data_IF_317716526083
#
_entry.id   IF_317716526083
#
_cell.length_a   1.000
_cell.length_b   1.000
_cell.length_c   1.000
_cell.angle_alpha   90.00
_cell.angle_beta   90.00
_cell.angle_gamma   90.00
#
_symmetry.space_group_name_H-M   'P 1'
#
loop_
_entity.id
_entity.type
_entity.pdbx_description
1 polymer ?
#
# COMPACT_ATOMS: atom_id res chain seq x y z
N UNK A 1 -13.80 -19.32 15.23
CA UNK A 1 -13.07 -19.52 13.94
C UNK A 1 -12.95 -18.04 13.23
N UNK A 2 -11.89 -17.56 12.59
CA UNK A 2 -11.91 -15.96 11.54
C UNK A 2 -12.78 -16.43 10.71
N UNK A 3 -13.90 -15.14 10.66
CA UNK A 3 -14.82 -15.20 9.60
C UNK A 3 -14.77 -13.94 8.88
N UNK A 4 -14.58 -14.25 7.17
CA UNK A 4 -14.60 -12.60 6.84
C UNK A 4 -15.41 -11.96 7.18
N UNK A 5 -14.76 -10.10 6.91
CA UNK A 5 -15.70 -9.30 7.46
C UNK A 5 -16.17 -8.47 5.69
N UNK A 6 -17.16 -8.10 5.07
CA UNK A 6 -17.59 -7.64 4.14
C UNK A 6 -17.87 -6.72 4.61
N UNK A 7 -17.51 -5.30 3.72
CA UNK A 7 -18.08 -4.18 3.72
C UNK A 7 -18.68 -3.74 2.62
N UNK A 8 -20.06 -2.92 3.00
CA UNK A 8 -20.95 -2.68 1.83
C UNK A 8 -21.26 -0.84 2.06
N UNK A 9 -20.21 -0.28 0.85
CA UNK A 9 -20.45 1.32 0.87
C UNK A 9 -21.74 0.93 -0.01
N UNK A 10 -22.37 2.76 -0.39
CA UNK A 10 -23.16 2.47 -1.74
C UNK A 10 -23.68 4.38 -1.41
N UNK A 11 -24.03 4.62 -2.62
CA UNK A 11 -24.69 5.80 -2.69
C UNK A 11 -26.11 5.56 -1.58
N UNK A 12 -26.09 6.21 -0.87
CA UNK A 12 -27.52 5.89 0.37
C UNK A 12 -28.98 6.58 -0.36
N UNK A 13 -30.07 5.93 0.25
CA UNK A 13 -31.29 5.90 -0.24
C UNK A 13 -32.00 5.04 -1.40
N UNK A 14 -31.47 4.81 -2.66
CA UNK A 14 -32.29 4.54 -3.55
C UNK A 14 -31.70 3.00 -3.45
N UNK A 15 -30.56 2.50 -3.01
CA UNK A 15 -30.40 1.37 -3.05
C UNK A 15 -30.54 0.38 -1.43
N UNK A 16 -31.33 1.05 -0.55
CA UNK A 16 -32.00 0.59 0.67
C UNK A 16 -32.17 -1.37 0.40
N UNK A 17 -32.84 -1.59 -0.77
CA UNK A 17 -33.62 -2.86 -0.85
C UNK A 17 -32.12 -3.71 -0.99
N UNK A 18 -31.38 -3.11 -2.32
CA UNK A 18 -30.45 -3.65 -2.29
C UNK A 18 -29.16 -4.06 -1.09
N UNK A 19 -29.12 -3.21 -0.24
CA UNK A 19 -28.46 -3.34 0.28
C UNK A 19 -28.64 -3.98 1.51
N UNK A 20 -30.13 -4.55 2.25
CA UNK A 20 -30.81 -5.38 2.44
C UNK A 20 -30.55 -6.88 2.22
N UNK A 21 -30.67 -7.03 0.93
CA UNK A 21 -30.39 -8.19 0.23
C UNK A 21 -29.39 -8.13 0.00
N UNK A 22 -28.35 -7.51 0.05
CA UNK A 22 -26.62 -8.34 0.13
C UNK A 22 -26.62 -8.49 1.33
N UNK A 23 -26.61 -7.67 2.66
CA UNK A 23 -26.77 -8.43 3.88
C UNK A 23 -27.18 -9.65 3.88
N UNK A 24 -28.60 -10.25 3.66
CA UNK A 24 -28.83 -11.52 3.70
C UNK A 24 -28.06 -12.51 2.87
N UNK A 25 -27.95 -11.92 2.04
CA UNK A 25 -27.07 -13.08 1.38
C UNK A 25 -25.02 -12.80 1.31
N UNK A 26 -24.48 -11.63 2.18
CA UNK A 26 -23.44 -12.03 3.02
C UNK A 26 -23.38 -12.81 3.54
N UNK A 27 -24.55 -12.81 4.68
CA UNK A 27 -25.03 -13.75 5.65
C UNK A 27 -24.80 -15.31 5.74
N UNK A 28 -25.56 -15.44 4.18
CA UNK A 28 -25.86 -16.85 3.54
C UNK A 28 -24.75 -17.74 2.92
N UNK A 29 -23.56 -17.16 3.26
CA UNK A 29 -22.06 -17.13 2.95
C UNK A 29 -21.18 -18.01 4.23
N UNK A 30 -22.17 -17.08 5.49
CA UNK A 30 -21.34 -17.49 6.76
C UNK A 30 -20.42 -16.09 7.27
N UNK A 31 -20.41 -15.16 6.15
CA UNK A 31 -19.79 -14.25 6.29
C UNK A 31 -20.13 -13.22 7.19
N UNK A 32 -19.59 -12.06 7.83
CA UNK A 32 -20.30 -10.99 8.36
C UNK A 32 -20.42 -9.51 7.64
N UNK A 33 -21.59 -9.44 7.54
CA UNK A 33 -21.87 -8.18 6.62
C UNK A 33 -21.51 -6.62 7.41
N UNK A 34 -20.79 -5.77 6.79
CA UNK A 34 -20.58 -4.40 8.00
C UNK A 34 -21.28 -3.54 7.08
N UNK A 35 -22.26 -3.33 7.58
CA UNK A 35 -22.80 -1.85 6.91
C UNK A 35 -22.95 -0.62 7.85
N UNK A 36 -22.86 0.74 7.90
CA UNK A 36 -23.15 1.80 8.64
C UNK A 36 -24.45 1.92 9.68
N UNK A 37 -25.96 1.91 8.87
CA UNK A 37 -26.77 2.33 9.07
C UNK A 37 -27.36 0.86 10.11
N UNK A 38 -26.80 -0.44 9.95
CA UNK A 38 -26.98 -1.48 10.76
C UNK A 38 -26.31 -1.46 12.16
N UNK A 39 -25.37 -1.04 12.45
CA UNK A 39 -24.73 -0.39 13.89
C UNK A 39 -23.69 -1.76 14.12
N UNK A 40 -23.33 -2.05 12.99
CA UNK A 40 -22.26 -3.20 12.70
C UNK A 40 -20.28 -2.38 12.64
N UNK A 41 -20.62 -0.57 12.62
CA UNK A 41 -19.34 -0.38 12.89
C UNK A 41 -19.34 0.30 14.55
N UNK A 42 -18.14 0.50 15.08
CA UNK A 42 -18.12 0.61 16.11
C UNK A 42 -18.16 2.60 16.00
N UNK A 43 -18.78 3.16 16.66
CA UNK A 43 -18.97 4.52 16.54
C UNK A 43 -17.94 5.02 17.63
N UNK A 44 -16.93 5.56 17.92
CA UNK A 44 -16.06 6.24 18.94
C UNK A 44 -16.85 7.50 19.54
N UNK A 45 -17.01 7.94 20.52
CA UNK A 45 -17.38 8.96 20.87
C UNK A 45 -16.71 10.22 20.64
N UNK A 46 -15.67 9.76 20.74
CA UNK A 46 -14.38 11.06 20.35
C UNK A 46 -14.32 11.39 18.30
N UNK A 47 -14.97 10.22 17.77
CA UNK A 47 -14.46 10.54 16.28
C UNK A 47 -16.27 10.95 15.91
N UNK A 48 -15.96 11.81 14.59
CA UNK A 48 -17.33 11.74 13.54
C UNK A 48 -17.40 10.68 12.93
N UNK A 49 -18.63 10.25 12.91
CA UNK A 49 -19.29 9.11 12.57
C UNK A 49 -18.85 8.30 10.79
N UNK A 50 -18.33 9.63 9.86
CA UNK A 50 -17.16 9.11 9.05
C UNK A 50 -16.16 8.38 9.28
N UNK A 51 -15.19 9.26 9.94
CA UNK A 51 -14.55 8.92 10.83
C UNK A 51 -14.43 7.28 11.02
N UNK A 52 -15.28 7.17 11.88
CA UNK A 52 -15.68 5.80 13.14
C UNK A 52 -15.69 4.75 11.56
N UNK A 53 -16.30 5.05 10.13
CA UNK A 53 -16.90 4.46 9.21
C UNK A 53 -15.61 4.09 8.35
N UNK A 54 -14.45 4.97 8.31
CA UNK A 54 -13.39 4.59 7.37
C UNK A 54 -12.27 3.66 7.99
N UNK A 55 -12.56 3.87 9.83
CA UNK A 55 -11.81 3.01 10.78
C UNK A 55 -12.16 1.54 10.58
N UNK A 56 -13.39 1.41 10.18
CA UNK A 56 -13.85 0.08 10.51
C UNK A 56 -13.99 -0.91 8.45
N UNK A 57 -13.54 0.17 7.70
CA UNK A 57 -12.89 -0.31 6.38
C UNK A 57 -11.90 -1.38 6.21
N UNK A 58 -11.05 -0.68 6.76
CA UNK A 58 -9.47 -1.18 7.16
C UNK A 58 -9.95 -2.94 7.99
N UNK A 59 -10.32 -2.76 8.68
CA UNK A 59 -11.00 -4.22 9.38
C UNK A 59 -11.28 -5.29 8.52
N UNK A 60 -12.25 -4.54 7.52
CA UNK A 60 -12.38 -5.77 6.61
C UNK A 60 -11.41 -6.84 5.63
N UNK A 61 -11.98 -7.47 5.18
CA UNK A 61 -11.25 -8.30 4.31
C UNK A 61 -11.86 -8.32 2.83
N UNK A 62 -12.77 -8.11 2.53
CA UNK A 62 -13.80 -7.57 0.72
C UNK A 62 -14.58 -6.18 0.78
N UNK A 63 -14.55 -5.38 -0.09
CA UNK A 63 -15.50 -4.57 -0.13
C UNK A 63 -16.35 -4.52 -1.27
N UNK A 64 -17.67 -4.33 -1.04
CA UNK A 64 -18.59 -4.08 -2.39
C UNK A 64 -18.95 -2.61 -2.31
N UNK A 65 -19.25 -1.84 -3.46
CA UNK A 65 -19.47 -0.86 -3.67
C UNK A 65 -20.61 -0.57 -4.87
N UNK A 66 -21.77 -0.24 -3.93
CA UNK A 66 -23.05 0.26 -4.90
C UNK A 66 -23.03 1.26 -5.70
N UNK A 67 -23.27 2.11 -6.83
CA UNK A 67 -23.31 3.39 -7.37
C UNK A 67 -24.45 3.55 -7.78
N UNK A 68 -25.11 4.07 -7.26
CA UNK A 68 -26.97 4.81 -7.88
C UNK A 68 -26.86 5.82 -8.39
N UNK A 69 -28.00 6.67 -8.83
CA UNK A 69 -28.34 7.95 -9.03
C UNK A 69 -28.12 9.19 -8.34
N UNK A 70 -27.48 8.86 -6.67
CA UNK A 70 -26.98 10.02 -5.78
C UNK A 70 -25.77 9.99 -5.64
N UNK A 71 -25.62 11.51 -5.19
CA UNK A 71 -24.17 11.40 -4.82
C UNK A 71 -23.74 10.71 -3.44
N UNK A 72 -24.75 10.89 -2.81
CA UNK A 72 -24.60 10.76 -0.82
C UNK A 72 -24.32 11.47 0.14
N UNK A 73 -23.79 11.20 0.84
CA UNK A 73 -23.62 12.58 1.95
C UNK A 73 -22.19 12.46 1.86
N UNK A 74 -22.24 13.95 1.57
CA UNK A 74 -21.04 15.14 1.65
C UNK A 74 -19.77 14.75 3.31
N UNK A 75 -18.95 14.84 2.74
CA UNK A 75 -17.90 14.87 3.61
C UNK A 75 -17.68 16.27 4.25
N UNK A 76 -17.27 16.39 5.56
CA UNK A 76 -16.63 17.81 5.75
C UNK A 76 -15.41 17.69 6.42
N UNK A 77 -14.45 18.39 5.90
CA UNK A 77 -14.76 19.65 5.68
C UNK A 77 -15.00 19.60 3.96
N UNK A 78 -14.15 18.90 3.16
CA UNK A 78 -14.08 18.84 2.10
C UNK A 78 -15.64 18.20 1.28
N UNK A 79 -16.13 19.55 1.14
CA UNK A 79 -17.89 19.25 0.62
C UNK A 79 -17.68 18.65 -1.21
N UNK A 80 -16.53 18.67 -1.70
CA UNK A 80 -16.80 18.21 -2.91
C UNK A 80 -16.96 16.26 -2.85
N UNK A 81 -16.42 15.60 -1.90
CA UNK A 81 -16.37 14.31 -1.49
C UNK A 81 -17.17 13.76 -0.88
N UNK A 82 -17.81 12.95 -1.48
CA UNK A 82 -18.92 11.77 -0.63
C UNK A 82 -17.93 11.13 0.41
N UNK A 83 -19.15 10.70 1.84
CA UNK A 83 -18.53 9.52 2.22
C UNK A 83 -18.30 8.38 1.71
N UNK A 84 -19.11 7.81 1.03
CA UNK A 84 -18.64 6.69 -0.38
C UNK A 84 -17.17 6.83 -0.70
N UNK A 85 -17.01 7.76 -1.65
CA UNK A 85 -16.20 8.36 -1.95
C UNK A 85 -14.48 8.23 -1.26
N UNK A 86 -14.52 8.51 0.31
CA UNK A 86 -13.64 8.67 1.30
C UNK A 86 -13.90 6.61 1.45
N UNK A 87 -14.80 6.05 1.72
CA UNK A 87 -14.58 5.03 2.20
C UNK A 87 -13.86 3.89 0.76
N UNK A 88 -14.45 4.50 0.04
CA UNK A 88 -13.65 3.43 -1.58
C UNK A 88 -12.32 3.92 -1.93
N UNK A 89 -11.76 5.30 -1.09
CA UNK A 89 -10.50 5.39 -0.89
C UNK A 89 -9.44 4.62 -0.02
N UNK A 90 -10.02 4.78 1.17
CA UNK A 90 -9.95 3.65 2.37
C UNK A 90 -9.29 2.29 2.02
N UNK A 91 -10.79 2.00 1.86
CA UNK A 91 -10.45 0.59 0.50
C UNK A 91 -9.08 -0.10 -0.42
N UNK A 92 -9.23 1.23 -1.13
CA UNK A 92 -7.74 1.18 -1.99
C UNK A 92 -6.71 1.56 -1.39
N UNK A 93 -6.27 2.02 -0.44
CA UNK A 93 -5.00 2.21 0.25
C UNK A 93 -4.89 0.84 0.78
N UNK A 94 -5.85 0.46 1.72
CA UNK A 94 -5.88 -0.98 2.67
C UNK A 94 -5.34 -1.92 1.48
N UNK A 95 -5.39 -2.22 0.17
CA UNK A 95 -5.27 -3.24 -0.72
C UNK A 95 -6.46 -4.02 -0.72
N UNK A 96 -7.68 -3.74 -0.28
CA UNK A 96 -8.80 -4.29 0.02
C UNK A 96 -9.37 -5.18 -1.43
N UNK A 97 -10.17 -6.14 -1.60
CA UNK A 97 -10.52 -6.49 -3.13
C UNK A 97 -11.73 -5.74 -3.20
N UNK A 98 -12.28 -4.86 -4.28
CA UNK A 98 -13.15 -4.15 -4.26
C UNK A 98 -13.94 -4.66 -5.21
N UNK A 99 -15.58 -5.01 -5.12
CA UNK A 99 -16.33 -5.20 -6.25
C UNK A 99 -17.37 -3.82 -6.06
N UNK A 100 -16.66 -3.30 -7.91
CA UNK A 100 -17.80 -2.63 -7.74
C UNK A 100 -18.94 -2.74 -8.88
N UNK A 101 -19.95 -2.01 -8.61
CA UNK A 101 -21.16 -2.28 -8.80
C UNK A 101 -21.84 -0.88 -9.33
N UNK A 102 -22.81 -1.16 -10.54
CA UNK A 102 -22.69 0.14 -11.05
C UNK A 102 -24.43 0.10 -11.50
N UNK A 103 -25.30 1.03 -11.18
CA UNK A 103 -26.81 0.45 -11.69
C UNK A 103 -26.72 1.09 -13.16
N UNK A 104 -27.38 -0.10 -14.22
CA UNK A 104 -27.20 0.28 -15.43
C UNK A 104 -27.40 1.33 -16.39
N UNK A 105 -28.66 2.67 -15.24
CA UNK A 105 -29.69 3.40 -16.24
C UNK A 105 -27.95 4.52 -15.88
N UNK A 106 -27.45 4.75 -14.77
CA UNK A 106 -26.11 5.55 -14.45
C UNK A 106 -24.98 5.23 -15.39
N UNK A 107 -24.71 3.91 -15.61
CA UNK A 107 -24.08 3.56 -16.51
C UNK A 107 -24.64 3.94 -17.94
N UNK A 108 -25.46 4.24 -18.22
CA UNK A 108 -25.96 4.15 -19.52
C UNK A 108 -26.17 6.37 -19.97
N UNK A 109 -26.32 6.67 -18.80
CA UNK A 109 -26.21 8.53 -18.80
C UNK A 109 -24.37 8.55 -18.72
N UNK A 110 -23.72 7.64 -18.12
CA UNK A 110 -22.10 8.38 -17.86
C UNK A 110 -21.78 7.98 -19.28
N UNK A 111 -22.05 7.14 -20.65
CA UNK A 111 -21.71 7.21 -21.73
C UNK A 111 -22.26 8.17 -22.52
N UNK A 112 -23.22 8.90 -22.14
CA UNK A 112 -23.72 10.13 -22.55
C UNK A 112 -22.79 11.58 -21.97
N UNK A 113 -22.68 11.22 -20.95
CA UNK A 113 -21.42 11.95 -20.31
C UNK A 113 -20.10 11.65 -20.68
N UNK A 114 -19.30 11.22 -21.49
CA UNK A 114 -18.39 10.48 -21.97
C UNK A 114 -18.53 11.42 -23.24
N UNK A 115 -19.36 11.10 -23.81
CA UNK A 115 -19.19 11.59 -25.08
C UNK A 115 -19.38 13.28 -25.14
N UNK A 116 -20.01 13.57 -24.23
CA UNK A 116 -19.92 15.06 -24.47
C UNK A 116 -19.28 15.89 -23.54
N UNK A 117 -17.80 14.86 -22.91
CA UNK A 117 -16.58 15.37 -21.93
C UNK A 117 -16.03 16.55 -22.33
N UNK A 118 -16.03 17.35 -23.88
CA UNK A 118 -15.17 18.34 -24.29
C UNK A 118 -16.21 19.41 -24.41
N UNK A 119 -17.39 19.65 -24.35
CA UNK A 119 -18.94 20.14 -24.52
C UNK A 119 -19.34 20.87 -23.61
N UNK A 120 -19.54 22.37 -23.51
CA UNK A 120 -19.98 23.43 -22.42
C UNK A 120 -21.50 22.73 -22.36
N UNK A 121 -21.81 21.99 -22.33
CA UNK A 121 -23.42 21.25 -22.68
C UNK A 121 -23.14 20.33 -21.46
N UNK A 122 -22.31 19.53 -21.49
CA UNK A 122 -22.29 18.69 -20.46
C UNK A 122 -23.08 19.25 -19.26
N UNK A 123 -22.99 20.49 -18.70
CA UNK A 123 -23.95 20.63 -17.35
C UNK A 123 -25.07 21.01 -17.25
N UNK A 124 -25.61 21.29 -18.90
CA UNK A 124 -26.63 21.72 -19.63
C UNK A 124 -27.46 20.23 -19.90
N UNK A 125 -27.07 19.21 -19.85
CA UNK A 125 -27.84 17.91 -19.91
C UNK A 125 -28.19 17.36 -18.64
N UNK A 126 -29.96 17.48 -18.60
CA UNK A 126 -30.51 16.42 -17.50
C UNK A 126 -30.09 15.17 -17.70
N UNK A 127 -30.00 14.29 -16.51
CA UNK A 127 -29.37 12.99 -16.74
C UNK A 127 -30.32 12.16 -16.06
N UNK A 128 -31.60 11.21 -16.44
CA UNK A 128 -32.68 10.86 -16.47
C UNK A 128 -32.15 9.59 -15.08
N UNK A 129 -30.89 8.93 -15.12
CA UNK A 129 -31.36 8.23 -14.36
C UNK A 129 -30.66 8.80 -12.81
N UNK A 130 -30.04 10.17 -12.95
CA UNK A 130 -29.71 10.93 -11.58
C UNK A 130 -31.08 11.58 -11.17
N UNK A 131 -31.01 11.73 -10.01
CA UNK A 131 -32.57 12.18 -8.90
C UNK A 131 -32.35 13.91 -9.12
N UNK A 132 -33.47 14.52 -9.77
CA UNK A 132 -34.08 15.26 -9.61
C UNK A 132 -32.72 16.55 -8.73
N UNK A 133 -32.94 16.01 -7.57
CA UNK A 133 -32.54 16.94 -6.29
C UNK A 133 -30.80 17.30 -6.22
N UNK A 134 -30.70 15.99 -7.34
CA UNK A 134 -28.74 15.70 -7.04
C UNK A 134 -28.53 16.18 -8.75
N UNK A 135 -28.96 16.46 -9.74
CA UNK A 135 -28.50 16.83 -11.07
C UNK A 135 -27.33 17.99 -11.17
N UNK A 136 -26.67 18.45 -10.42
CA UNK A 136 -25.36 19.57 -9.75
C UNK A 136 -24.58 18.57 -9.57
N UNK A 137 -24.97 17.53 -8.86
CA UNK A 137 -23.98 16.45 -8.84
C UNK A 137 -23.82 14.92 -9.64
N UNK A 138 -24.60 15.34 -10.95
CA UNK A 138 -24.39 14.40 -11.80
C UNK A 138 -22.74 14.25 -12.19
N UNK A 139 -22.45 15.25 -12.36
CA UNK A 139 -20.94 15.41 -12.85
C UNK A 139 -19.96 14.58 -11.98
N UNK A 140 -20.17 14.83 -10.38
CA UNK A 140 -18.96 13.83 -9.75
C UNK A 140 -19.32 13.01 -9.43
N UNK A 141 -20.49 12.17 -9.91
CA UNK A 141 -20.90 10.78 -9.66
C UNK A 141 -19.93 10.13 -10.90
N UNK A 142 -19.83 10.89 -12.21
CA UNK A 142 -19.45 10.29 -13.87
C UNK A 142 -17.92 10.29 -13.21
N UNK A 143 -17.26 11.55 -13.06
CA UNK A 143 -16.35 11.39 -12.99
C UNK A 143 -15.45 10.56 -11.69
N UNK A 144 -16.33 9.69 -10.27
CA UNK A 144 -16.09 9.13 -9.37
C UNK A 144 -15.51 7.78 -10.23
N UNK A 145 -16.97 7.80 -11.21
CA UNK A 145 -16.59 6.05 -11.98
C UNK A 145 -15.46 6.35 -13.00
N UNK A 146 -15.36 7.50 -13.57
CA UNK A 146 -14.20 7.14 -14.36
C UNK A 146 -13.01 7.05 -13.57
N UNK A 147 -13.01 7.66 -12.22
CA UNK A 147 -11.78 7.64 -11.56
C UNK A 147 -11.68 5.86 -11.06
N UNK A 148 -12.69 5.02 -10.88
CA UNK A 148 -12.38 3.82 -10.38
C UNK A 148 -11.89 3.14 -11.92
N UNK A 149 -12.28 3.40 -12.95
CA UNK A 149 -12.08 3.33 -14.40
C UNK A 149 -10.78 3.21 -14.76
N UNK A 150 -10.09 4.24 -14.03
CA UNK A 150 -8.44 4.58 -14.01
C UNK A 150 -7.66 4.14 -13.48
N UNK A 151 -8.19 3.27 -12.39
CA UNK A 151 -7.39 2.92 -11.10
C UNK A 151 -6.64 1.50 -11.99
N UNK A 152 -5.30 1.49 -11.21
CA UNK A 152 -4.00 0.59 -11.83
C UNK A 152 -4.66 -1.06 -10.91
N UNK A 153 -5.28 -0.98 -10.13
CA UNK A 153 -6.36 -1.89 -9.80
C UNK A 153 -7.79 -1.76 -9.67
N UNK A 154 -8.40 -3.06 -8.69
CA UNK A 154 -9.34 -2.76 -8.26
C UNK A 154 -10.84 -1.75 -9.19
N UNK A 155 -10.40 -1.97 -10.54
CA UNK A 155 -11.14 -1.48 -11.32
C UNK A 155 -11.94 -2.43 -12.12
N UNK A 156 -12.23 -3.04 -11.94
CA UNK A 156 -13.69 -3.87 -12.49
C UNK A 156 -15.14 -3.29 -11.97
N UNK A 157 -15.53 -2.70 -12.75
CA UNK A 157 -17.24 -2.37 -12.75
C UNK A 157 -17.99 -3.32 -13.72
N UNK A 158 -19.51 -4.11 -12.64
CA UNK A 158 -20.20 -4.89 -13.52
C UNK A 158 -21.65 -3.75 -13.32
N UNK A 159 -22.26 -3.82 -14.46
CA UNK A 159 -23.66 -3.11 -14.62
C UNK A 159 -24.75 -3.95 -13.76
N UNK A 160 -25.72 -3.54 -12.99
CA UNK A 160 -27.31 -4.44 -12.58
C UNK A 160 -28.36 -3.38 -12.55
N UNK A 161 -29.71 -4.34 -12.80
CA UNK A 161 -30.85 -3.61 -12.88
C UNK A 161 -31.40 -4.33 -11.87
N UNK A 162 -31.12 -5.78 -11.25
CA UNK A 162 -31.69 -6.21 -9.91
C UNK A 162 -30.79 -6.38 -9.49
N UNK A 163 -30.89 -7.01 -8.26
CA UNK A 163 -30.47 -7.89 -6.74
C UNK A 163 -29.91 -9.46 -7.70
N UNK A 164 -30.80 -9.89 -8.51
CA UNK A 164 -30.24 -10.95 -8.93
C UNK A 164 -29.25 -11.24 -10.02
N UNK A 165 -28.63 -10.06 -10.49
CA UNK A 165 -27.81 -9.81 -11.66
C UNK A 165 -26.47 -9.51 -10.53
N UNK A 166 -26.21 -9.40 -9.26
CA UNK A 166 -25.66 -8.97 -8.07
C UNK A 166 -25.28 -9.77 -7.59
N UNK A 167 -26.30 -10.95 -7.17
CA UNK A 167 -25.53 -12.06 -6.63
C UNK A 167 -25.58 -13.09 -7.64
N UNK A 168 -25.48 -13.32 -8.63
CA UNK A 168 -25.06 -14.03 -9.63
C UNK A 168 -23.49 -13.46 -10.39
N UNK A 169 -23.45 -12.53 -10.38
CA UNK A 169 -21.64 -11.84 -10.29
C UNK A 169 -20.99 -11.92 -8.95
N UNK A 170 -21.13 -11.75 -7.67
CA UNK A 170 -20.88 -12.24 -6.82
C UNK A 170 -20.69 -13.78 -6.53
N UNK A 171 -21.22 -14.20 -6.30
CA UNK A 171 -21.41 -15.77 -6.65
C UNK A 171 -20.33 -16.16 -7.48
N UNK A 172 -19.97 -15.98 -8.62
CA UNK A 172 -18.92 -16.17 -9.74
C UNK A 172 -17.67 -15.89 -9.09
N UNK A 173 -17.57 -14.21 -8.84
CA UNK A 173 -16.26 -14.07 -8.20
C UNK A 173 -15.55 -14.55 -6.76
N UNK A 174 -16.82 -14.70 -5.95
CA UNK A 174 -16.08 -15.58 -4.42
C UNK A 174 -15.94 -17.05 -5.02
N UNK A 175 -16.31 -17.53 -5.92
CA UNK A 175 -16.17 -19.05 -6.55
C UNK A 175 -14.64 -19.13 -7.29
N UNK A 176 -14.46 -18.12 -8.06
CA UNK A 176 -13.22 -18.00 -8.72
C UNK A 176 -12.37 -17.81 -7.29
N UNK A 177 -12.52 -16.66 -6.88
CA UNK A 177 -11.78 -16.38 -5.34
C UNK A 177 -11.04 -17.44 -5.10
N UNK A 178 -11.88 -18.06 -4.26
CA UNK A 178 -11.74 -19.63 -3.27
C UNK A 178 -11.23 -20.76 -4.42
N UNK A 179 -11.28 -20.77 -5.80
CA UNK A 179 -10.67 -21.67 -6.25
C UNK A 179 -9.11 -21.18 -7.01
N UNK A 180 -8.88 -19.98 -6.66
CA UNK A 180 -7.60 -19.53 -6.75
C UNK A 180 -6.78 -19.56 -5.79
N UNK A 181 -7.43 -19.52 -4.52
CA UNK A 181 -6.81 -19.80 -3.12
C UNK A 181 -6.39 -21.47 -3.16
N UNK A 182 -7.81 -22.16 -3.48
CA UNK A 182 -7.15 -23.56 -3.73
C UNK A 182 -5.98 -23.95 -4.19
N UNK A 183 -5.84 -23.49 -5.84
CA UNK A 183 -4.90 -24.08 -6.67
C UNK A 183 -3.38 -23.27 -5.79
N UNK A 184 -3.47 -22.24 -5.52
CA UNK A 184 -2.33 -21.46 -4.83
C UNK A 184 -1.63 -22.22 -3.56
N UNK A 185 -2.82 -22.61 -2.59
CA UNK A 185 -2.55 -23.85 -2.20
C UNK A 185 -1.70 -24.97 -2.56
N UNK A 186 -2.61 -25.72 -3.32
CA UNK A 186 -2.05 -26.51 -4.13
C UNK A 186 0.08 -26.46 -5.04
N UNK A 187 -0.53 -25.18 -5.16
CA UNK A 187 0.88 -24.59 -5.79
C UNK A 187 2.03 -24.75 -4.91
N UNK A 188 1.75 -24.09 -3.65
CA UNK A 188 2.82 -23.81 -2.24
C UNK A 188 3.22 -25.01 -1.81
N UNK A 189 2.56 -26.21 -1.78
CA UNK A 189 2.97 -27.38 -1.26
C UNK A 189 3.81 -28.06 -2.58
N UNK A 190 3.82 -27.60 -3.65
CA UNK A 190 4.34 -28.15 -5.04
C UNK A 190 5.97 -27.24 -4.72
N UNK A 191 6.28 -26.40 -4.29
CA UNK A 191 7.37 -25.56 -4.29
C UNK A 191 7.83 -26.20 -3.42
N UNK A 192 7.90 -26.94 -2.16
CA UNK A 192 8.79 -27.45 -1.30
C UNK A 192 9.97 -28.12 -1.78
N UNK A 193 9.57 -29.00 -3.34
CA UNK A 193 10.54 -29.56 -3.73
C UNK A 193 11.92 -28.69 -4.33
N UNK A 194 11.13 -27.51 -4.91
CA UNK A 194 12.12 -26.51 -5.22
C UNK A 194 13.05 -25.65 -4.33
N UNK A 195 12.59 -25.52 -3.20
CA UNK A 195 13.03 -25.03 -1.86
C UNK A 195 14.61 -26.20 -1.06
N UNK A 196 13.95 -27.59 -1.52
CA UNK A 196 14.96 -28.76 -1.27
C UNK A 196 16.31 -29.03 -2.39
N UNK A 197 15.79 -28.72 -3.47
CA UNK A 197 16.69 -28.02 -4.78
C UNK A 197 17.61 -27.57 -4.38
N UNK A 198 17.25 -26.21 -4.05
CA UNK A 198 17.85 -24.96 -3.53
C UNK A 198 18.61 -25.33 -2.64
N UNK A 199 18.30 -26.04 -1.79
CA UNK A 199 19.47 -26.54 -0.30
C UNK A 199 20.33 -27.52 -1.15
N UNK A 200 20.04 -27.93 -1.66
CA UNK A 200 20.82 -29.30 -2.39
C UNK A 200 21.66 -28.49 -3.19
N UNK A 201 21.46 -27.90 -3.87
CA UNK A 201 22.37 -26.67 -4.65
C UNK A 201 23.56 -26.20 -4.10
N UNK A 202 23.14 -25.56 -2.83
CA UNK A 202 24.00 -24.87 -1.95
C UNK A 202 24.58 -25.67 -1.31
N UNK A 203 24.56 -26.72 -0.86
CA UNK A 203 25.51 -28.22 -0.41
C UNK A 203 26.17 -28.32 -1.54
N UNK A 204 26.24 -28.61 -3.08
CA UNK A 204 26.97 -28.93 -3.52
C UNK A 204 28.05 -28.12 -4.19
N UNK A 205 27.42 -26.36 -4.33
CA UNK A 205 28.15 -25.80 -4.49
C UNK A 205 29.30 -25.07 -2.88
N UNK A 206 28.97 -25.45 -1.32
CA UNK A 206 30.17 -25.64 -0.87
C UNK A 206 30.75 -26.89 -0.82
N UNK A 207 30.10 -28.06 -1.25
CA UNK A 207 31.00 -29.09 -1.59
C UNK A 207 32.14 -28.76 -2.63
N UNK A 208 31.61 -28.42 -3.67
CA UNK A 208 33.31 -27.42 -4.65
C UNK A 208 33.89 -26.83 -4.61
N UNK A 209 33.58 -25.99 -3.39
CA UNK A 209 34.37 -24.79 -2.63
C UNK A 209 35.49 -25.64 -1.85
N UNK A 210 34.87 -26.50 -1.16
CA UNK A 210 36.04 -27.39 -0.16
C UNK A 210 36.68 -28.70 -1.53
N UNK A 211 36.17 -28.59 -2.61
CA UNK A 211 36.70 -29.73 -3.30
C UNK A 211 38.59 -28.44 -4.01
N UNK A 212 37.74 -27.39 -4.29
CA UNK A 212 38.57 -26.06 -4.90
C UNK A 212 39.68 -25.80 -4.14
N UNK A 213 38.86 -25.48 -2.13
CA UNK A 213 39.92 -25.56 -1.01
C UNK A 213 41.26 -26.50 -0.99
N UNK A 214 40.76 -27.68 -0.88
CA UNK A 214 42.07 -29.21 -1.01
C UNK A 214 42.42 -28.93 -1.82
N UNK A 215 42.16 -29.22 -3.12
CA UNK A 215 43.14 -28.89 -4.04
C UNK A 215 44.13 -28.24 -4.11
N UNK A 216 43.80 -26.75 -4.32
CA UNK A 216 44.40 -25.47 -3.73
C UNK A 216 45.46 -25.88 -2.93
N UNK A 217 45.10 -26.01 -1.68
CA UNK A 217 45.74 -26.90 -0.52
C UNK A 217 47.08 -27.47 -0.50
N UNK A 218 46.74 -28.78 -1.97
CA UNK A 218 47.42 -29.49 -2.22
C UNK A 218 48.81 -29.37 -3.88
N UNK A 219 48.24 -28.31 -4.38
CA UNK A 219 49.07 -27.95 -5.39
C UNK A 219 49.49 -26.66 -5.46
N UNK A 220 49.86 -25.71 -4.37
CA UNK A 220 50.58 -24.52 -4.00
C UNK A 220 51.11 -24.27 -2.88
N UNK A 221 52.68 -23.53 -2.52
CA UNK A 221 53.03 -23.17 -1.94
C UNK A 221 52.58 -22.26 -0.84
N UNK A 222 52.90 -22.04 0.61
CA UNK A 222 52.70 -21.40 1.22
C UNK A 222 52.07 -19.81 1.15
N UNK A 223 52.44 -19.28 -0.18
CA UNK A 223 51.85 -18.06 -0.72
C UNK A 223 50.14 -18.14 -0.91
N UNK A 224 49.94 -19.25 -1.18
CA UNK A 224 48.16 -19.39 -1.71
C UNK A 224 47.10 -19.81 -0.55
N UNK A 225 47.82 -20.04 0.49
CA UNK A 225 47.61 -20.58 1.52
C UNK A 225 46.80 -19.51 2.14
N UNK A 226 48.09 -18.08 2.05
CA UNK A 226 47.75 -16.69 2.79
C UNK A 226 46.58 -16.30 2.13
N UNK A 227 46.83 -16.17 0.38
CA UNK A 227 45.88 -15.75 -0.25
C UNK A 227 44.10 -16.04 0.06
N UNK A 228 44.39 -17.61 0.63
CA UNK A 228 42.59 -18.22 0.94
C UNK A 228 42.23 -17.94 1.96
N UNK A 229 42.94 -17.61 3.00
CA UNK A 229 43.03 -17.14 4.62
C UNK A 229 42.60 -15.55 4.49
N UNK A 230 43.14 -15.05 3.69
CA UNK A 230 43.03 -13.60 2.96
C UNK A 230 41.55 -13.12 2.76
N UNK A 231 41.33 -14.23 1.63
CA UNK A 231 40.18 -14.08 1.41
C UNK A 231 39.02 -14.67 1.89
N UNK A 232 39.20 -15.96 2.93
CA UNK A 232 37.99 -16.25 3.90
C UNK A 232 37.96 -14.66 5.08
N UNK A 233 38.88 -14.54 5.08
CA UNK A 233 39.06 -13.63 6.27
C UNK A 233 38.22 -11.85 5.77
N UNK A 234 38.44 -12.00 4.56
CA UNK A 234 37.35 -10.79 3.66
C UNK A 234 36.03 -11.19 3.51
N UNK A 235 35.88 -12.53 3.31
CA UNK A 235 34.48 -12.75 2.90
C UNK A 235 33.72 -12.77 4.56
N UNK A 236 34.48 -13.55 5.52
CA UNK A 236 33.88 -13.38 6.83
C UNK A 236 33.33 -11.91 6.98
N UNK A 237 34.65 -11.09 6.99
CA UNK A 237 34.56 -9.44 7.26
C UNK A 237 33.34 -8.62 6.67
N UNK A 238 33.13 -9.10 5.02
CA UNK A 238 32.17 -8.74 3.85
C UNK A 238 31.10 -9.10 4.93
N UNK A 239 30.62 -9.86 5.16
CA UNK A 239 29.29 -10.96 5.85
C UNK A 239 29.03 -10.26 6.97
N UNK A 240 30.00 -10.45 7.78
CA UNK A 240 29.86 -9.46 9.50
C UNK A 240 29.54 -7.59 8.73
N UNK A 241 29.71 -6.75 8.20
CA UNK A 241 29.49 -5.65 7.75
C UNK A 241 28.60 -5.63 7.15
N UNK A 242 28.12 -6.49 6.51
CA UNK A 242 26.72 -6.33 5.85
C UNK A 242 25.59 -6.90 7.51
N UNK A 243 25.78 -7.72 8.03
CA UNK A 243 24.91 -7.97 9.18
C UNK A 243 25.14 -6.84 10.05
N UNK A 244 25.96 -5.82 10.42
CA UNK A 244 25.60 -5.22 10.97
C UNK A 244 25.39 -3.70 10.16
N UNK A 245 25.83 -3.21 9.35
CA UNK A 245 24.29 -2.91 8.42
C UNK A 245 23.09 -3.05 8.78
N UNK A 246 23.22 -4.37 8.51
CA UNK A 246 21.50 -4.64 8.41
C UNK A 246 20.54 -4.36 9.69
N UNK A 247 21.80 -4.58 10.97
CA UNK A 247 20.79 -4.36 12.46
C UNK A 247 21.16 -2.58 13.04
N UNK A 248 21.26 -1.55 12.00
CA UNK A 248 21.25 -0.19 12.37
C UNK A 248 19.96 0.26 12.05
N UNK A 249 19.13 0.64 13.11
CA UNK A 249 17.48 0.78 13.64
C UNK A 249 17.60 2.19 12.22
N UNK A 250 18.05 2.71 11.73
CA UNK A 250 17.82 3.89 10.23
C UNK A 250 17.64 2.93 9.39
N UNK A 251 18.64 2.11 9.10
CA UNK A 251 17.88 1.19 7.91
C UNK A 251 16.73 0.55 8.15
N UNK A 252 16.49 -0.15 9.06
CA UNK A 252 15.06 -1.09 9.50
C UNK A 252 14.16 0.04 9.56
N UNK A 253 14.44 1.41 9.92
CA UNK A 253 13.11 2.59 9.97
C UNK A 253 13.08 2.61 8.67
N UNK A 254 14.16 2.99 7.64
CA UNK A 254 13.73 3.29 6.21
C UNK A 254 13.00 2.05 5.66
N UNK A 255 13.60 0.95 5.44
CA UNK A 255 13.18 0.02 4.75
C UNK A 255 11.24 -0.84 5.73
N UNK A 256 10.90 -0.42 6.61
CA UNK A 256 9.89 -0.54 7.43
C UNK A 256 8.72 0.17 7.41
N UNK A 257 9.17 1.40 7.24
CA UNK A 257 8.31 3.09 7.36
C UNK A 257 8.32 3.32 5.83
N UNK A 258 9.12 3.20 4.96
CA UNK A 258 9.29 4.06 3.33
C UNK A 258 9.13 2.51 2.79
N UNK A 259 9.44 1.43 2.71
CA UNK A 259 9.77 0.35 1.69
C UNK A 259 10.52 0.55 0.94
N UNK A 260 11.65 1.14 1.36
CA UNK A 260 12.73 1.33 0.36
C UNK A 260 13.73 0.29 0.64
N UNK A 261 13.85 -0.45 -0.91
CA UNK A 261 15.18 -1.80 -1.04
C UNK A 261 16.31 -1.31 -0.23
N UNK A 262 16.69 -2.27 0.49
CA UNK A 262 18.09 -1.99 1.23
C UNK A 262 19.38 -1.81 0.25
N UNK A 263 19.46 -2.39 -0.90
CA UNK A 263 20.46 -2.08 -1.99
C UNK A 263 20.31 -0.38 -2.12
N UNK A 264 18.88 -0.03 -2.39
CA UNK A 264 18.99 1.54 -2.90
C UNK A 264 19.72 2.44 -1.83
N UNK A 265 19.13 2.41 -0.82
CA UNK A 265 19.55 2.74 0.89
C UNK A 265 21.11 3.02 0.84
N UNK A 266 21.82 1.80 0.73
CA UNK A 266 22.85 1.39 0.75
C UNK A 266 23.52 2.34 -0.32
N UNK A 267 23.27 2.41 -1.85
CA UNK A 267 23.46 2.93 -2.49
C UNK A 267 23.56 4.72 -2.68
N UNK A 268 22.63 5.19 -1.70
CA UNK A 268 22.02 6.62 -1.44
C UNK A 268 23.10 7.15 -0.32
N UNK A 269 23.86 6.18 0.98
CA UNK A 269 24.30 6.46 1.93
C UNK A 269 26.30 6.27 1.11
N UNK A 270 26.10 5.39 0.23
CA UNK A 270 27.54 5.56 -0.67
C UNK A 270 27.27 7.41 -1.24
N UNK A 271 26.50 7.31 -2.22
CA UNK A 271 27.16 8.38 -2.94
C UNK A 271 27.11 10.33 -2.93
N UNK A 272 26.60 9.91 -1.45
CA UNK A 272 26.17 11.12 -0.24
C UNK A 272 27.84 11.98 -0.22
N UNK A 273 27.61 13.40 -0.06
CA UNK A 273 28.71 14.06 0.33
C UNK A 273 28.67 14.51 1.41
N UNK A 274 27.57 15.11 2.47
CA UNK A 274 26.91 15.50 3.22
C UNK A 274 25.33 14.91 3.28
N UNK A 275 25.22 14.99 4.62
CA UNK A 275 23.82 14.58 5.15
C UNK A 275 22.46 15.06 4.90
N UNK A 276 22.64 16.35 4.11
CA UNK A 276 21.87 17.34 3.41
C UNK A 276 21.23 16.32 1.92
N UNK A 277 22.40 15.87 1.43
CA UNK A 277 21.88 15.23 -0.10
C UNK A 277 21.15 13.70 0.31
N UNK A 278 21.16 12.86 1.17
CA UNK A 278 20.51 12.06 1.76
C UNK A 278 19.36 12.74 2.37
N UNK A 279 18.95 14.07 2.37
CA UNK A 279 17.57 14.40 2.72
C UNK A 279 17.10 14.80 1.51
N UNK A 280 17.84 15.51 0.34
CA UNK A 280 17.51 15.44 -0.52
C UNK A 280 17.10 14.90 -1.51
N UNK A 281 17.71 13.67 -1.77
CA UNK A 281 17.52 12.19 -2.51
C UNK A 281 15.83 11.71 -2.07
N UNK A 282 16.04 11.56 -0.87
CA UNK A 282 14.96 10.84 0.09
C UNK A 282 13.54 11.75 -0.17
N UNK A 283 13.72 12.87 -0.46
CA UNK A 283 12.66 14.49 -0.94
C UNK A 283 12.12 13.89 -1.71
N UNK A 284 13.25 13.77 -2.82
CA UNK A 284 12.96 13.60 -4.68
C UNK A 284 11.68 11.88 -4.31
N UNK A 285 12.42 11.15 -3.69
CA UNK A 285 11.49 10.03 -3.95
C UNK A 285 10.00 9.56 -3.59
N UNK A 286 9.85 10.88 -2.61
CA UNK A 286 8.83 11.08 -1.66
C UNK A 286 7.96 12.18 -1.37
N UNK A 287 6.88 12.29 -2.06
CA UNK A 287 6.69 13.94 -2.35
C UNK A 287 6.00 14.68 -1.31
N UNK A 288 5.89 14.12 0.07
CA UNK A 288 5.21 14.60 0.96
C UNK A 288 6.79 15.05 1.87
N UNK A 289 7.93 14.48 1.40
CA UNK A 289 9.12 14.71 2.38
C UNK A 289 9.74 16.43 2.90
N UNK A 290 8.70 17.38 3.85
CA UNK A 290 9.08 18.61 3.65
C UNK A 290 11.01 18.32 4.33
N UNK A 291 11.88 18.69 3.70
CA UNK A 291 13.13 18.89 3.67
C UNK A 291 13.27 19.64 5.10
N UNK A 292 13.56 20.54 5.49
CA UNK A 292 13.28 20.88 6.70
C UNK A 292 13.17 21.26 7.79
N UNK A 293 11.67 20.28 7.89
CA UNK A 293 10.88 19.42 9.50
C UNK A 293 11.75 18.40 9.35
N UNK A 294 12.38 17.64 8.50
CA UNK A 294 12.61 16.31 8.17
C UNK A 294 14.58 16.96 8.92
N UNK A 295 15.13 17.79 8.37
CA UNK A 295 16.31 18.31 8.97
C UNK A 295 16.04 18.78 10.45
N UNK A 296 15.32 19.23 10.84
CA UNK A 296 14.69 19.75 12.30
C UNK A 296 14.16 18.96 13.06
N UNK A 297 13.99 17.18 12.71
CA UNK A 297 13.40 16.89 13.55
C UNK A 297 15.18 15.68 13.47
N UNK A 298 15.54 14.94 12.58
CA UNK A 298 16.88 14.87 12.84
C UNK A 298 17.64 15.75 14.07
N UNK A 299 18.01 16.78 14.07
CA UNK A 299 19.08 17.70 14.37
C UNK A 299 18.19 17.40 16.07
N UNK A 300 16.82 17.35 16.12
CA UNK A 300 16.57 17.55 17.53
C UNK A 300 16.48 16.09 18.40
N UNK A 301 16.98 15.14 18.00
CA UNK A 301 17.34 13.94 18.74
C UNK A 301 16.55 12.54 18.12
N UNK A 302 15.15 12.84 17.22
CA UNK A 302 14.11 11.92 17.17
C UNK A 302 14.89 10.18 16.72
N UNK A 303 14.03 9.40 17.07
CA UNK A 303 14.64 8.01 16.98
C UNK A 303 15.38 7.31 15.98
N UNK A 304 15.84 8.50 14.89
CA UNK A 304 16.89 7.95 14.29
C UNK A 304 17.65 9.32 13.95
N UNK A 305 18.98 9.17 14.61
CA UNK A 305 20.22 10.14 14.61
C UNK A 305 20.87 10.53 13.58
N UNK A 306 21.09 11.14 12.62
CA UNK A 306 21.96 11.27 11.34
C UNK A 306 23.41 10.59 11.68
N UNK A 307 23.93 10.59 12.97
CA UNK A 307 25.06 10.17 13.15
C UNK A 307 25.47 8.18 12.96
N UNK A 308 23.89 8.06 13.02
CA UNK A 308 24.00 6.11 12.68
C UNK A 308 24.08 5.60 11.24
N UNK A 309 23.77 6.86 10.22
CA UNK A 309 24.73 6.42 9.04
C UNK A 309 26.10 6.92 9.23
N UNK A 310 26.56 7.77 9.84
CA UNK A 310 28.13 7.37 10.06
C UNK A 310 28.74 6.09 10.18
N UNK A 311 27.84 5.60 11.22
CA UNK A 311 28.49 3.98 11.52
C UNK A 311 28.11 3.57 10.59
N UNK A 312 26.92 3.19 9.77
CA UNK A 312 26.96 2.61 8.10
C UNK A 312 28.59 3.07 7.47
N UNK A 313 29.12 4.43 7.23
CA UNK A 313 29.86 4.84 6.45
C UNK A 313 31.52 4.38 7.16
N UNK A 314 31.38 4.30 8.51
CA UNK A 314 32.59 3.73 8.33
C UNK A 314 32.94 2.39 9.14
N UNK A 315 31.74 1.65 8.78
CA UNK A 315 31.64 0.83 8.65
C UNK A 315 31.78 -0.50 7.33
N UNK A 316 31.65 0.86 6.31
CA UNK A 316 31.97 0.87 5.21
C UNK A 316 33.25 1.69 4.89
N UNK A 317 33.55 1.91 5.64
CA UNK A 317 35.54 2.55 5.20
C UNK A 317 35.01 4.04 4.80
N UNK A 318 34.26 4.62 5.12
CA UNK A 318 34.27 5.87 4.13
C UNK A 318 33.91 7.05 5.42
N UNK A 319 34.13 8.33 4.31
CA UNK A 319 34.16 9.47 5.34
C UNK A 319 32.85 9.51 6.17
N UNK A 320 33.39 10.25 7.30
CA UNK A 320 31.57 10.84 7.97
C UNK A 320 31.30 11.92 7.36
N UNK A 321 30.06 11.81 7.26
CA UNK A 321 28.83 12.53 6.53
C UNK A 321 29.68 14.16 7.52
N UNK A 322 28.93 14.75 7.16
CA UNK A 322 28.74 16.57 8.13
C UNK A 322 27.43 17.37 7.13
N UNK A 323 26.92 18.19 7.55
CA UNK A 323 26.30 19.27 7.74
C UNK A 323 26.34 20.03 6.50
N UNK A 324 26.24 20.59 5.81
CA UNK A 324 26.27 21.83 4.58
C UNK A 324 26.40 22.70 5.30
N UNK A 325 25.69 23.20 6.26
CA UNK A 325 25.29 24.43 6.98
C UNK A 325 25.44 24.12 8.77
N UNK A 326 26.10 24.18 9.37
CA UNK A 326 25.85 24.30 11.06
C UNK A 326 24.59 25.06 11.47
N UNK A 327 24.16 23.68 12.03
CA UNK A 327 22.33 24.38 13.14
C UNK A 327 22.50 25.45 13.69
N UNK A 328 21.37 25.90 13.65
CA UNK A 328 20.91 27.12 14.73
C UNK A 328 20.57 25.99 16.16
N UNK A 329 21.11 27.18 17.17
CA UNK A 329 21.09 26.72 18.52
C UNK A 329 19.50 25.95 18.95
N UNK A 330 19.36 25.09 19.99
CA UNK A 330 18.26 24.07 20.08
C UNK A 330 17.80 25.51 21.52
N UNK A 331 16.10 25.77 20.66
CA UNK A 331 15.22 27.01 21.05
C UNK A 331 13.85 26.50 21.07
N UNK A 332 13.40 25.07 20.89
CA UNK A 332 11.98 24.85 21.04
C UNK A 332 12.07 23.01 21.94
N UNK A 333 11.01 23.05 22.10
CA UNK A 333 10.36 21.61 22.04
C UNK A 333 10.40 20.76 20.88
N UNK A 334 10.95 19.58 21.28
CA UNK A 334 11.12 18.53 19.89
C UNK A 334 9.67 18.69 19.08
N UNK A 335 10.12 19.11 17.41
CA UNK A 335 9.12 19.05 16.46
C UNK A 335 8.30 17.47 17.13
N UNK A 336 7.05 17.27 16.42
CA UNK A 336 6.24 15.79 16.11
C UNK A 336 7.59 15.52 14.80
N UNK A 337 7.34 13.72 14.83
CA UNK A 337 8.15 13.43 13.54
C UNK A 337 7.39 13.70 12.36
N UNK A 338 8.27 14.09 11.39
CA UNK A 338 7.90 14.31 10.01
C UNK A 338 6.55 13.44 9.81
N UNK A 339 6.03 13.67 9.19
CA UNK A 339 4.70 12.74 8.55
C UNK A 339 4.99 11.64 8.05
N UNK A 340 4.69 10.65 8.49
CA UNK A 340 5.03 9.13 8.06
C UNK A 340 4.26 9.95 6.37
N UNK A 341 5.57 9.35 5.23
CA UNK A 341 5.00 9.18 4.05
C UNK A 341 3.62 8.48 4.02
N UNK A 342 2.34 9.72 3.41
CA UNK A 342 1.15 8.67 3.09
C UNK A 342 1.76 7.71 1.87
N UNK A 343 1.39 6.39 2.19
CA UNK A 343 1.82 5.82 1.27
C UNK A 343 1.84 6.27 -0.33
N UNK A 344 2.47 6.62 -0.97
CA UNK A 344 3.20 7.10 -2.31
C UNK A 344 3.44 5.62 -3.06
N UNK A 345 2.54 4.47 -2.95
CA UNK A 345 2.25 3.75 -3.74
C UNK A 345 1.59 4.00 -4.91
N UNK A 346 1.09 4.03 -5.70
CA UNK A 346 1.84 3.34 -7.07
C UNK A 346 1.82 4.64 -8.23
#
# INVERSE_FOLDING_TARGET
MAVPKVFVSSTCFDLSEIRTQLKDFIRSFGFIPVLSEYGNVFYNPDLNTADSCLNEVENCQLFILAIGGRFGSKIEPDKNKSVTNAEYEAAVLAKIPIFTLIKSDVLSDHRVYEKNQNSEIKKSIAYPSIDDNCQEHAIDIFEFIDKIYTSPTNNACEGFNKFSDIESYLRKQWAAFFNNLLMKRKNEQSLQPISMQINELEAANQTLKNYLEELIRNTLNTDAQKIISNEKERNLKESERITKIRAVPFINFLTNQYNFSYDLVIQLIQKAQYFDDIIATLGVFSGDFEFNRTKSWWLNGGSSNPEQINIIRNTLELHSLSWKTPPPPPSMPLPAAPPQLGNASS
#
